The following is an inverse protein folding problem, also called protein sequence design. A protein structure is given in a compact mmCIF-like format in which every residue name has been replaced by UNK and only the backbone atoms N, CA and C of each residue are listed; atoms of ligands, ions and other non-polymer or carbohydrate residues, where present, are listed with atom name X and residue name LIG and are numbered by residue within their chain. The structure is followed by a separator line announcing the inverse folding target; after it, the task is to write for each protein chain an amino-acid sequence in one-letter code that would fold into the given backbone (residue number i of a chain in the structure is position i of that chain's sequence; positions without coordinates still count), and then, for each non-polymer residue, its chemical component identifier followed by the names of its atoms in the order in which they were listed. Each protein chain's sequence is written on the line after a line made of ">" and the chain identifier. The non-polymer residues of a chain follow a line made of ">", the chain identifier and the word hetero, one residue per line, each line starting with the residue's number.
data_IF_920375053355
#
_entry.id   IF_920375053355
#
_cell.length_a   1.000
_cell.length_b   1.000
_cell.length_c   1.000
_cell.angle_alpha   90.00
_cell.angle_beta   90.00
_cell.angle_gamma   90.00
#
_symmetry.space_group_name_H-M   'P 1'
#
loop_
_entity.id
_entity.type
_entity.pdbx_description
1 polymer ?
#
# COMPACT_ATOMS: atom_id res chain seq x y z
N UNK A 1 31.99 73.30 -7.38
CA UNK A 1 31.88 74.37 -6.58
C UNK A 1 30.72 74.13 -6.40
N UNK A 2 30.23 73.94 -5.06
CA UNK A 2 30.67 74.57 -3.53
C UNK A 2 29.41 75.23 -3.35
N UNK A 3 28.39 75.16 -2.47
CA UNK A 3 28.37 74.58 -1.18
C UNK A 3 27.32 74.68 -0.84
N UNK A 4 26.15 73.81 0.05
CA UNK A 4 25.37 74.22 1.25
C UNK A 4 24.75 72.25 1.45
N UNK A 5 25.66 71.82 2.58
CA UNK A 5 25.25 72.29 4.28
C UNK A 5 23.95 72.46 4.18
N UNK A 6 23.90 71.56 5.86
CA UNK A 6 22.42 71.80 6.61
C UNK A 6 22.85 72.67 7.61
N UNK A 7 22.03 72.35 8.89
CA UNK A 7 21.93 71.52 9.71
C UNK A 7 20.16 70.87 9.89
N UNK A 8 19.87 70.07 10.95
CA UNK A 8 20.78 69.86 12.43
C UNK A 8 19.77 68.87 12.86
N UNK A 9 20.28 68.35 14.11
CA UNK A 9 19.65 67.15 14.34
C UNK A 9 18.96 67.11 15.20
N UNK A 10 17.56 66.28 16.15
CA UNK A 10 17.43 66.41 17.35
C UNK A 10 17.13 64.70 17.27
N UNK A 11 17.44 64.02 18.51
CA UNK A 11 17.82 62.81 19.11
C UNK A 11 17.19 62.32 20.39
N UNK A 12 16.89 61.02 20.55
CA UNK A 12 17.04 60.45 21.90
C UNK A 12 15.62 60.59 22.70
N UNK A 13 15.15 59.99 23.33
CA UNK A 13 15.52 58.76 23.92
C UNK A 13 14.68 56.97 23.64
N UNK A 14 15.51 56.21 23.92
CA UNK A 14 14.91 54.80 24.22
C UNK A 14 14.07 54.62 25.39
N UNK A 15 13.36 53.31 25.29
CA UNK A 15 12.40 53.35 26.31
C UNK A 15 12.99 51.63 26.42
N UNK A 16 13.10 50.84 27.21
CA UNK A 16 14.17 49.89 27.61
C UNK A 16 13.22 49.00 28.22
N UNK A 17 13.11 47.23 28.07
CA UNK A 17 12.81 46.14 28.73
C UNK A 17 11.98 46.30 29.70
N UNK A 18 10.71 45.60 29.17
CA UNK A 18 10.26 44.27 30.18
C UNK A 18 8.93 44.01 29.21
N UNK A 19 8.74 42.81 28.91
CA UNK A 19 9.32 41.29 29.44
C UNK A 19 8.51 40.69 30.15
N UNK A 20 7.20 40.31 29.52
CA UNK A 20 5.97 39.13 29.92
C UNK A 20 6.00 38.57 28.69
N UNK A 21 6.48 37.08 27.83
CA UNK A 21 6.14 36.36 27.55
C UNK A 21 5.25 35.31 27.83
N UNK A 22 3.45 35.86 27.22
CA UNK A 22 2.74 35.18 27.67
C UNK A 22 2.38 33.87 26.88
N UNK A 23 2.87 32.64 27.37
CA UNK A 23 3.10 31.63 26.47
C UNK A 23 1.44 31.49 26.58
N UNK A 24 0.84 31.14 25.08
CA UNK A 24 -0.37 30.62 25.02
C UNK A 24 -0.45 29.63 24.51
N UNK A 25 -0.51 28.30 25.05
CA UNK A 25 -0.40 26.83 24.95
C UNK A 25 -0.86 26.48 23.67
N UNK A 26 -0.20 24.94 22.67
CA UNK A 26 -0.78 24.80 21.47
C UNK A 26 -2.33 23.78 21.82
N UNK A 27 -2.94 24.57 21.38
CA UNK A 27 -4.40 23.89 21.44
C UNK A 27 -3.96 22.72 19.96
N UNK A 28 -4.05 21.51 20.46
CA UNK A 28 -3.55 20.18 19.75
C UNK A 28 -4.98 19.78 19.63
N UNK A 29 -5.97 20.25 19.04
CA UNK A 29 -7.35 20.35 18.72
C UNK A 29 -7.00 19.23 17.40
N UNK A 30 -6.85 17.82 17.28
CA UNK A 30 -6.95 17.34 16.01
C UNK A 30 -8.17 17.75 14.92
N UNK A 31 -7.88 18.46 13.89
CA UNK A 31 -8.88 18.81 13.05
C UNK A 31 -9.54 17.35 12.57
N UNK A 32 -10.51 16.77 13.62
CA UNK A 32 -11.82 15.75 12.95
C UNK A 32 -12.80 16.69 12.22
N UNK A 33 -12.09 16.54 10.48
CA UNK A 33 -13.56 16.56 9.87
C UNK A 33 -13.92 15.47 9.91
N UNK A 34 -15.42 15.25 11.09
CA UNK A 34 -16.16 14.84 10.94
C UNK A 34 -17.29 15.45 9.50
N UNK A 35 -17.44 14.34 8.66
CA UNK A 35 -17.80 14.68 7.59
C UNK A 35 -19.09 15.22 8.22
N UNK A 36 -19.89 16.65 8.52
CA UNK A 36 -21.01 17.26 8.92
C UNK A 36 -22.11 16.47 7.47
N UNK A 37 -22.81 15.13 7.95
CA UNK A 37 -23.89 14.67 7.33
C UNK A 37 -24.59 16.04 6.58
N UNK A 38 -24.77 16.87 5.66
CA UNK A 38 -25.58 17.35 5.76
C UNK A 38 -27.20 16.74 5.95
N UNK A 39 -28.26 17.45 6.77
CA UNK A 39 -29.52 16.32 7.26
C UNK A 39 -30.47 16.78 6.37
N UNK A 40 -30.34 17.12 4.99
CA UNK A 40 -31.30 17.17 4.28
C UNK A 40 -30.75 16.18 2.81
N UNK A 41 -29.87 15.08 2.62
CA UNK A 41 -29.64 14.30 1.33
C UNK A 41 -30.54 12.90 1.85
N UNK A 42 -31.37 12.31 1.24
CA UNK A 42 -32.26 11.19 1.13
C UNK A 42 -31.27 10.16 0.67
N UNK A 43 -31.15 9.12 1.33
CA UNK A 43 -30.79 7.75 0.60
C UNK A 43 -31.14 7.60 -1.31
N UNK A 44 -30.38 7.11 -1.88
CA UNK A 44 -30.41 7.14 -3.38
C UNK A 44 -31.33 5.28 -2.90
N UNK A 45 -32.63 4.96 -4.09
CA UNK A 45 -33.30 4.21 -3.88
C UNK A 45 -32.54 2.60 -5.21
N UNK A 46 -33.10 1.49 -5.15
CA UNK A 46 -32.62 0.49 -5.58
C UNK A 46 -33.73 0.18 -6.98
N UNK A 47 -33.58 1.40 -7.97
CA UNK A 47 -34.33 0.44 -9.05
C UNK A 47 -34.17 -0.50 -9.87
N UNK A 48 -35.08 -0.81 -10.04
CA UNK A 48 -34.62 -1.73 -11.45
C UNK A 48 -33.95 -1.74 -12.44
N UNK A 49 -33.72 -3.15 -13.11
CA UNK A 49 -32.70 -2.79 -14.31
C UNK A 49 -33.80 -1.92 -15.29
N UNK A 50 -32.90 -1.31 -16.25
CA UNK A 50 -33.85 -0.70 -17.58
C UNK A 50 -34.54 -2.11 -18.37
N UNK A 51 -33.95 -3.02 -18.58
CA UNK A 51 -35.16 -4.13 -19.18
C UNK A 51 -36.03 -4.68 -18.31
N UNK A 52 -36.13 -4.53 -16.95
CA UNK A 52 -37.48 -4.96 -16.55
C UNK A 52 -38.42 -4.41 -16.55
N UNK A 53 -39.13 -4.20 -17.82
CA UNK A 53 -40.15 -2.93 -18.66
C UNK A 53 -41.34 -3.27 -17.93
N UNK A 54 -42.00 -4.27 -17.50
CA UNK A 54 -43.19 -4.78 -16.87
C UNK A 54 -43.01 -4.43 -15.13
N UNK A 55 -41.90 -3.81 -14.63
CA UNK A 55 -42.05 -3.88 -13.05
C UNK A 55 -42.48 -2.22 -13.31
N UNK A 56 -41.48 -1.11 -14.31
CA UNK A 56 -41.63 -0.14 -14.66
C UNK A 56 -42.63 0.50 -15.01
N UNK A 57 -43.55 -0.32 -16.01
CA UNK A 57 -45.17 0.05 -16.24
C UNK A 57 -45.77 0.14 -14.93
N UNK A 58 -45.94 -1.36 -14.22
CA UNK A 58 -46.36 -1.35 -12.75
C UNK A 58 -46.02 -0.13 -11.98
N UNK A 59 -44.86 0.08 -11.86
CA UNK A 59 -44.60 1.36 -10.76
C UNK A 59 -44.71 2.70 -11.71
N UNK A 60 -45.11 2.71 -12.30
CA UNK A 60 -46.26 4.51 -13.40
C UNK A 60 -47.63 4.16 -13.60
N UNK A 61 -48.18 3.30 -13.27
CA UNK A 61 -49.51 3.11 -13.64
C UNK A 61 -49.76 2.98 -11.50
N UNK A 62 -49.04 2.53 -10.98
CA UNK A 62 -49.60 2.86 -9.60
C UNK A 62 -49.08 4.33 -8.60
N UNK A 63 -48.24 5.05 -9.07
CA UNK A 63 -47.60 6.37 -8.99
C UNK A 63 -48.94 6.96 -9.67
N UNK A 64 -48.90 6.55 -10.57
CA UNK A 64 -50.27 7.52 -11.20
C UNK A 64 -51.67 7.87 -10.47
N UNK A 65 -51.66 5.98 -10.11
CA UNK A 65 -53.20 6.65 -8.99
C UNK A 65 -52.99 7.01 -7.38
N UNK A 66 -51.90 6.69 -7.17
CA UNK A 66 -51.23 7.18 -5.54
C UNK A 66 -51.05 8.73 -5.86
N UNK A 67 -50.73 9.82 -7.04
CA UNK A 67 -50.43 10.73 -6.92
C UNK A 67 -51.99 11.58 -7.50
N UNK A 68 -52.88 10.42 -7.93
CA UNK A 68 -54.33 11.12 -8.37
C UNK A 68 -54.92 11.32 -7.17
N UNK A 69 -54.69 10.41 -6.22
CA UNK A 69 -55.57 10.62 -5.04
C UNK A 69 -55.09 11.49 -4.07
N UNK A 70 -54.04 11.75 -3.79
CA UNK A 70 -53.37 12.53 -3.16
C UNK A 70 -52.76 14.14 -3.37
N UNK A 71 -52.72 14.26 -4.40
CA UNK A 71 -52.32 15.62 -5.48
C UNK A 71 -53.35 16.71 -5.05
N UNK A 72 -53.69 16.92 -3.98
CA UNK A 72 -54.09 18.53 -4.15
C UNK A 72 -53.88 19.28 -3.00
N UNK A 73 -54.17 20.76 -3.22
CA UNK A 73 -54.32 22.04 -2.82
C UNK A 73 -52.92 23.06 -3.56
N UNK A 74 -52.52 23.84 -3.34
CA UNK A 74 -51.73 24.89 -4.02
C UNK A 74 -50.17 24.23 -4.74
N UNK A 75 -50.12 24.90 -5.71
CA UNK A 75 -48.87 24.50 -6.83
C UNK A 75 -47.58 24.09 -5.99
N UNK A 76 -47.07 24.67 -5.49
CA UNK A 76 -45.67 24.50 -4.32
C UNK A 76 -46.09 23.64 -3.66
N UNK A 77 -47.23 23.52 -2.65
CA UNK A 77 -47.60 22.14 -1.99
C UNK A 77 -47.10 20.98 -2.91
N UNK A 78 -48.05 21.44 -3.95
CA UNK A 78 -48.24 19.80 -4.37
C UNK A 78 -46.79 19.33 -5.67
N UNK A 79 -45.79 20.31 -5.76
CA UNK A 79 -44.24 19.96 -5.98
C UNK A 79 -43.52 19.52 -5.06
N UNK A 80 -43.99 20.23 -3.85
CA UNK A 80 -42.82 19.52 -2.64
C UNK A 80 -43.58 18.36 -2.01
N UNK A 81 -45.12 17.57 -1.91
CA UNK A 81 -45.60 16.60 -1.67
C UNK A 81 -45.28 15.57 -2.72
N UNK A 82 -45.36 16.00 -4.70
CA UNK A 82 -45.36 15.08 -5.37
C UNK A 82 -43.65 14.51 -5.12
N UNK A 83 -42.53 15.42 -4.79
CA UNK A 83 -40.94 15.09 -4.73
C UNK A 83 -41.21 14.19 -3.41
N UNK A 84 -41.95 14.30 -2.14
CA UNK A 84 -42.32 13.01 -1.07
C UNK A 84 -42.88 11.46 -1.28
N UNK A 85 -44.16 11.85 -1.82
CA UNK A 85 -44.65 10.60 -2.55
C UNK A 85 -44.01 9.98 -3.17
N UNK A 86 -42.84 10.33 -4.39
CA UNK A 86 -42.59 9.77 -5.47
C UNK A 86 -41.54 8.53 -4.45
N UNK A 87 -40.76 9.29 -3.55
CA UNK A 87 -39.48 8.87 -2.74
C UNK A 87 -39.89 7.96 -1.89
N UNK A 88 -41.37 8.10 -1.32
CA UNK A 88 -41.60 6.79 -0.31
C UNK A 88 -41.80 5.83 -1.27
N UNK A 89 -43.06 5.88 -1.91
CA UNK A 89 -43.46 4.92 -2.63
C UNK A 89 -42.47 4.13 -3.45
N UNK A 90 -41.24 4.93 -4.03
CA UNK A 90 -40.37 3.86 -4.75
C UNK A 90 -39.01 3.49 -3.40
N UNK A 91 -39.38 4.05 -2.46
CA UNK A 91 -38.33 3.79 -1.30
C UNK A 91 -38.99 2.04 -0.63
N UNK A 92 -40.31 1.78 -0.43
CA UNK A 92 -40.94 1.10 0.12
C UNK A 92 -40.99 -0.04 -0.64
N UNK A 93 -41.06 -0.03 -2.17
CA UNK A 93 -41.15 -0.78 -3.11
C UNK A 93 -39.87 -1.21 -3.52
N UNK A 94 -38.88 -0.76 -3.74
CA UNK A 94 -37.66 -1.13 -3.98
C UNK A 94 -36.29 -1.20 -2.66
N UNK A 95 -36.60 -0.85 -1.72
CA UNK A 95 -35.58 0.05 -0.57
C UNK A 95 -34.64 0.59 -0.91
N UNK A 96 -33.89 1.67 0.01
CA UNK A 96 -32.80 2.00 -0.45
C UNK A 96 -31.74 1.55 -0.09
N UNK A 97 -30.56 2.17 -1.35
CA UNK A 97 -29.14 1.71 -0.98
C UNK A 97 -28.82 2.19 0.03
N UNK A 98 -28.61 0.92 0.89
CA UNK A 98 -27.80 1.51 2.10
C UNK A 98 -26.78 1.63 1.35
N UNK A 99 -25.71 2.73 1.54
CA UNK A 99 -24.59 2.68 1.46
C UNK A 99 -23.79 2.04 2.13
N UNK A 100 -23.19 0.69 1.80
CA UNK A 100 -22.22 -0.35 2.44
C UNK A 100 -20.81 0.44 2.86
N UNK A 101 -21.08 0.56 3.89
CA UNK A 101 -19.60 1.04 4.49
C UNK A 101 -18.51 0.36 3.88
N UNK A 102 -17.77 1.36 2.83
CA UNK A 102 -17.02 0.59 2.20
C UNK A 102 -15.93 0.00 2.93
N UNK A 103 -15.84 -1.49 3.19
CA UNK A 103 -14.82 -2.01 3.80
C UNK A 103 -13.79 -1.66 4.51
N UNK A 104 -14.01 -0.84 5.63
CA UNK A 104 -12.92 0.03 6.21
C UNK A 104 -11.83 0.46 4.87
N UNK A 105 -11.72 1.55 4.85
CA UNK A 105 -10.97 2.08 4.10
C UNK A 105 -9.56 1.42 3.50
N UNK A 106 -8.81 0.83 3.31
CA UNK A 106 -7.81 -0.41 3.88
C UNK A 106 -6.58 0.99 4.00
N UNK A 107 -6.53 1.52 5.48
CA UNK A 107 -5.44 3.28 5.86
C UNK A 107 -4.51 3.01 4.72
N UNK A 108 -4.17 4.54 3.94
CA UNK A 108 -3.05 4.10 3.46
C UNK A 108 -1.88 4.33 3.69
N UNK A 109 -1.05 3.20 3.02
CA UNK A 109 -0.32 2.96 3.47
C UNK A 109 1.14 4.09 3.90
N UNK A 110 2.27 3.77 4.12
CA UNK A 110 3.22 5.13 4.90
C UNK A 110 3.93 5.49 3.31
N UNK A 111 4.23 4.67 2.34
CA UNK A 111 4.47 5.52 1.06
C UNK A 111 3.69 6.30 0.25
N UNK A 112 1.74 5.62 0.72
CA UNK A 112 1.22 6.72 -0.07
C UNK A 112 0.71 7.65 1.07
N UNK A 113 0.60 7.88 2.35
CA UNK A 113 0.87 9.07 3.27
C UNK A 113 2.05 9.94 2.29
N UNK A 114 2.96 9.56 2.58
CA UNK A 114 4.26 10.45 2.18
C UNK A 114 4.10 10.91 0.55
N UNK A 115 3.54 10.05 -0.03
CA UNK A 115 3.41 10.93 -1.66
C UNK A 115 2.25 12.13 -1.15
N UNK A 116 1.00 11.58 -0.83
CA UNK A 116 -0.46 12.44 -0.60
C UNK A 116 0.73 13.87 0.14
N UNK A 117 1.55 13.80 0.99
CA UNK A 117 2.39 15.17 2.03
C UNK A 117 3.23 15.84 0.59
N UNK A 118 3.75 14.78 -0.26
CA UNK A 118 4.88 15.61 -1.49
C UNK A 118 3.72 16.23 -2.20
N UNK A 119 2.78 15.16 -2.56
CA UNK A 119 2.01 16.41 -3.46
C UNK A 119 1.12 17.65 -2.80
N UNK A 120 0.66 17.54 -1.85
CA UNK A 120 0.17 18.59 -0.95
C UNK A 120 1.49 19.87 -0.71
N UNK A 121 2.50 19.51 -0.69
CA UNK A 121 3.81 20.40 -0.22
C UNK A 121 4.27 20.96 -1.53
N UNK A 122 4.33 20.20 -3.50
CA UNK A 122 4.25 20.57 -4.25
C UNK A 122 3.19 21.49 -4.95
N UNK A 123 1.83 21.31 -4.11
CA UNK A 123 0.66 22.50 -4.29
C UNK A 123 1.03 23.55 -3.68
N UNK A 124 1.50 23.66 -2.17
CA UNK A 124 1.62 24.59 -1.87
C UNK A 124 3.13 25.42 -2.34
N UNK A 125 4.10 24.71 -2.59
CA UNK A 125 5.15 25.30 -3.53
C UNK A 125 4.36 25.89 -4.70
N UNK A 126 3.60 25.57 -5.61
CA UNK A 126 3.27 26.23 -6.48
C UNK A 126 2.37 27.34 -6.23
N UNK A 127 1.69 27.64 -5.11
CA UNK A 127 1.16 28.67 -4.16
C UNK A 127 2.10 30.25 -3.76
N UNK A 128 3.16 29.42 -3.52
CA UNK A 128 4.23 30.13 -3.05
C UNK A 128 5.12 30.57 -4.27
N UNK A 129 5.39 29.77 -4.98
CA UNK A 129 5.86 30.38 -6.32
C UNK A 129 5.34 31.59 -7.09
N UNK A 130 3.51 31.79 -6.78
CA UNK A 130 2.68 32.85 -7.91
C UNK A 130 3.47 34.28 -6.51
N UNK A 131 3.53 34.22 -5.82
CA UNK A 131 4.04 35.27 -4.70
C UNK A 131 5.14 35.50 -4.11
N UNK A 132 6.18 35.37 -5.08
CA UNK A 132 7.79 35.09 -4.82
C UNK A 132 8.17 36.00 -5.49
N UNK A 133 9.06 36.77 -5.07
CA UNK A 133 10.14 37.97 -5.42
C UNK A 133 11.28 37.00 -6.21
N UNK A 134 11.84 37.34 -7.19
CA UNK A 134 13.05 36.87 -8.30
C UNK A 134 14.23 35.71 -7.50
N UNK A 135 14.28 36.60 -6.48
CA UNK A 135 15.83 35.50 -5.19
C UNK A 135 15.31 34.81 -4.61
N UNK A 136 14.15 34.59 -4.22
CA UNK A 136 12.88 33.69 -3.83
C UNK A 136 12.28 32.48 -4.66
N UNK A 137 12.52 32.68 -5.50
CA UNK A 137 12.41 31.63 -7.15
C UNK A 137 13.32 31.00 -7.38
N UNK A 138 14.64 31.08 -7.09
CA UNK A 138 15.48 29.89 -7.11
C UNK A 138 15.45 29.49 -6.12
N UNK A 139 15.60 29.65 -5.09
CA UNK A 139 15.15 28.79 -3.44
C UNK A 139 13.96 27.85 -3.51
N UNK A 140 13.03 28.84 -3.92
CA UNK A 140 11.91 28.22 -4.72
C UNK A 140 11.84 27.03 -5.67
N UNK A 141 12.57 26.63 -6.26
CA UNK A 141 13.09 26.21 -7.68
C UNK A 141 13.62 24.68 -7.28
N UNK A 142 14.58 25.07 -6.53
CA UNK A 142 15.63 23.56 -5.52
C UNK A 142 14.73 23.09 -4.96
N UNK A 143 13.47 23.76 -4.24
CA UNK A 143 12.83 22.71 -2.92
C UNK A 143 12.06 22.04 -4.02
N UNK A 144 11.37 22.85 -5.03
CA UNK A 144 10.35 22.31 -5.96
C UNK A 144 10.76 20.99 -6.90
N UNK A 145 12.32 20.97 -7.19
CA UNK A 145 12.76 19.90 -8.03
C UNK A 145 13.44 18.87 -6.91
N UNK A 146 13.46 19.11 -5.63
CA UNK A 146 14.06 17.99 -4.57
C UNK A 146 12.55 17.31 -4.23
N UNK A 147 11.53 18.47 -3.99
CA UNK A 147 10.01 17.88 -4.12
C UNK A 147 9.93 16.46 -4.89
N UNK A 148 9.64 17.38 -6.43
CA UNK A 148 10.15 16.06 -7.93
C UNK A 148 10.41 15.01 -7.70
N UNK A 149 12.18 15.12 -7.37
CA UNK A 149 13.06 13.96 -7.04
C UNK A 149 12.53 12.94 -6.22
N UNK A 150 12.14 13.10 -5.26
CA UNK A 150 11.26 12.07 -4.06
C UNK A 150 10.11 11.72 -4.44
N UNK A 151 8.97 12.46 -5.10
CA UNK A 151 8.42 11.99 -5.44
C UNK A 151 7.93 11.06 -6.98
N UNK A 152 9.15 11.04 -7.73
CA UNK A 152 9.40 10.19 -8.40
C UNK A 152 10.21 8.96 -8.36
N UNK A 153 10.69 9.12 -7.02
CA UNK A 153 11.63 7.92 -6.85
C UNK A 153 10.54 7.02 -5.83
N UNK A 154 9.25 7.46 -4.68
CA UNK A 154 8.15 7.05 -4.46
C UNK A 154 7.00 6.43 -5.34
N UNK A 155 6.83 7.01 -6.85
CA UNK A 155 5.97 6.26 -7.23
C UNK A 155 6.56 5.12 -8.09
N UNK A 156 8.05 5.31 -8.62
CA UNK A 156 8.66 4.15 -9.50
C UNK A 156 8.81 3.06 -8.03
N UNK A 157 8.86 3.13 -7.07
CA UNK A 157 8.79 2.34 -5.82
C UNK A 157 7.51 1.34 -5.35
N UNK A 158 6.59 2.05 -5.72
CA UNK A 158 4.94 1.86 -5.30
C UNK A 158 4.52 1.22 -7.04
N UNK A 159 4.67 1.74 -7.84
CA UNK A 159 4.64 0.94 -9.38
C UNK A 159 5.76 -0.29 -9.35
N UNK A 160 6.98 -0.36 -8.59
CA UNK A 160 7.23 -2.03 -8.80
C UNK A 160 6.62 -2.85 -8.15
N UNK A 161 6.28 -2.48 -6.73
CA UNK A 161 5.38 -3.03 -5.87
C UNK A 161 4.13 -3.53 -6.48
N UNK A 162 3.57 -2.72 -7.05
CA UNK A 162 2.15 -3.03 -7.76
C UNK A 162 2.66 -4.22 -9.09
N UNK A 163 3.49 -4.01 -9.61
CA UNK A 163 3.48 -4.49 -10.94
C UNK A 163 3.99 -6.15 -10.42
N UNK A 164 5.14 -6.48 -8.98
CA UNK A 164 5.27 -7.51 -8.60
C UNK A 164 3.96 -8.06 -8.16
N UNK A 165 3.39 -7.48 -7.38
CA UNK A 165 2.02 -8.03 -6.60
C UNK A 165 0.85 -8.88 -7.51
N UNK A 166 1.08 -7.69 -8.88
CA UNK A 166 0.36 -8.43 -10.19
C UNK A 166 0.58 -9.56 -10.83
N UNK A 167 1.87 -9.48 -11.10
CA UNK A 167 2.34 -10.75 -11.96
C UNK A 167 2.66 -11.96 -10.82
N UNK A 168 2.38 -11.85 -9.30
CA UNK A 168 2.35 -13.23 -8.26
C UNK A 168 0.87 -13.42 -8.27
N UNK A 169 -0.24 -12.45 -8.34
CA UNK A 169 -1.43 -12.89 -8.92
C UNK A 169 -2.02 -13.62 -10.18
N UNK A 170 -1.19 -13.01 -11.04
CA UNK A 170 -1.28 -13.98 -12.52
C UNK A 170 -0.59 -15.03 -12.36
N UNK A 171 0.75 -15.57 -11.95
CA UNK A 171 1.23 -16.64 -11.53
C UNK A 171 0.25 -17.69 -10.33
N UNK A 172 -0.22 -17.06 -9.78
CA UNK A 172 -1.12 -18.07 -8.65
C UNK A 172 -2.69 -18.27 -9.07
N UNK A 173 -3.11 -17.12 -10.15
CA UNK A 173 -3.99 -17.33 -10.55
C UNK A 173 -4.03 -18.69 -11.87
N UNK A 174 -2.86 -18.36 -12.91
CA UNK A 174 -2.01 -19.56 -13.39
C UNK A 174 -2.47 -20.77 -13.46
N UNK A 175 -1.29 -21.23 -11.88
CA UNK A 175 -1.14 -22.18 -11.45
C UNK A 175 -2.47 -23.06 -10.78
N UNK A 176 -3.26 -21.90 -10.46
CA UNK A 176 -5.11 -23.09 -9.75
C UNK A 176 -6.09 -23.02 -11.00
N UNK A 177 -5.50 -22.61 -12.41
CA UNK A 177 -6.27 -23.01 -13.30
C UNK A 177 -5.27 -24.15 -14.10
N UNK A 178 -3.95 -23.98 -14.60
CA UNK A 178 -3.52 -24.96 -14.95
C UNK A 178 -4.00 -26.33 -13.49
N UNK A 179 -4.09 -26.27 -12.78
CA UNK A 179 -4.65 -27.32 -11.86
C UNK A 179 -5.85 -27.77 -12.01
N UNK A 180 -6.87 -26.81 -12.27
CA UNK A 180 -8.06 -27.09 -12.66
C UNK A 180 -8.46 -28.21 -14.19
N UNK A 181 -7.71 -27.58 -14.84
CA UNK A 181 -7.29 -28.36 -16.12
C UNK A 181 -6.60 -29.84 -16.64
N UNK A 182 -4.86 -29.87 -15.71
CA UNK A 182 -4.37 -31.08 -16.22
C UNK A 182 -4.58 -32.13 -14.85
N UNK A 183 -5.18 -31.24 -13.42
CA UNK A 183 -5.43 -32.31 -12.65
C UNK A 183 -6.96 -32.76 -12.70
N UNK A 184 -7.17 -33.36 -13.37
CA UNK A 184 -8.61 -34.37 -13.62
C UNK A 184 -8.81 -34.60 -11.84
N UNK A 185 -10.04 -34.30 -12.22
CA UNK A 185 -10.72 -34.82 -10.38
C UNK A 185 -10.43 -36.17 -9.29
N UNK A 186 -8.87 -35.91 -9.12
CA UNK A 186 -8.62 -37.12 -8.44
C UNK A 186 -9.34 -37.54 -6.98
N UNK A 187 -10.59 -37.01 -7.07
CA UNK A 187 -11.76 -37.55 -6.35
C UNK A 187 -12.54 -38.25 -6.41
N UNK A 188 -11.95 -39.26 -6.68
CA UNK A 188 -12.81 -40.94 -6.72
C UNK A 188 -12.32 -41.34 -5.31
N UNK A 189 -13.51 -41.77 -4.43
CA UNK A 189 -12.85 -42.15 -3.41
C UNK A 189 -11.53 -43.53 -3.73
N UNK A 190 -10.61 -43.91 -2.90
CA UNK A 190 -9.71 -44.65 -2.96
C UNK A 190 -10.67 -46.11 -2.62
N UNK A 191 -10.83 -47.19 -3.36
CA UNK A 191 -11.48 -48.08 -3.00
C UNK A 191 -10.17 -48.91 -2.21
N UNK A 192 -9.37 -48.85 -2.34
CA UNK A 192 -8.02 -49.46 -1.08
C UNK A 192 -7.95 -48.52 -0.11
N UNK A 193 -8.32 -49.23 1.10
CA UNK A 193 -7.88 -48.67 2.23
C UNK A 193 -6.44 -48.01 2.18
N UNK A 194 -5.91 -47.08 2.76
CA UNK A 194 -4.98 -46.48 3.59
C UNK A 194 -3.93 -47.19 3.83
N UNK A 195 -4.07 -48.29 4.16
CA UNK A 195 -3.02 -49.44 4.94
C UNK A 195 -2.33 -50.34 3.86
N UNK A 196 -3.28 -50.59 3.12
CA UNK A 196 -2.83 -51.75 1.78
C UNK A 196 -2.36 -50.52 0.74
N UNK A 197 -2.67 -49.64 0.53
CA UNK A 197 -2.02 -48.13 -0.29
C UNK A 197 -0.13 -48.00 -0.20
N UNK A 198 -0.12 -47.92 1.31
CA UNK A 198 1.16 -47.54 2.11
C UNK A 198 1.52 -49.21 1.97
N UNK A 199 1.37 -50.57 2.01
CA UNK A 199 2.04 -51.48 1.87
C UNK A 199 2.31 -51.76 0.53
N UNK A 200 1.41 -51.22 -0.62
CA UNK A 200 2.08 -51.34 -2.14
C UNK A 200 3.23 -50.28 -2.35
N UNK A 201 2.87 -49.21 -1.73
CA UNK A 201 3.88 -47.68 -1.97
C UNK A 201 5.31 -48.44 -1.25
N UNK A 202 5.53 -48.79 0.20
CA UNK A 202 6.61 -49.41 0.66
C UNK A 202 6.61 -50.61 -0.04
N UNK A 203 6.52 -51.26 -0.77
CA UNK A 203 6.56 -52.64 -1.87
C UNK A 203 7.21 -52.34 -3.01
N UNK A 204 6.39 -51.28 -4.08
CA UNK A 204 7.69 -51.27 -5.17
C UNK A 204 8.21 -50.09 -4.43
N UNK A 205 8.69 -49.07 -3.61
CA UNK A 205 9.30 -47.91 -3.60
C UNK A 205 10.18 -47.82 -2.28
N UNK A 206 10.13 -48.72 -0.88
CA UNK A 206 11.02 -49.10 -0.23
C UNK A 206 11.85 -49.44 -0.59
N UNK A 207 13.30 -49.33 -0.71
CA UNK A 207 14.61 -49.23 -0.81
C UNK A 207 15.21 -50.62 0.75
N UNK A 208 14.70 -51.69 0.36
CA UNK A 208 15.09 -52.50 1.19
C UNK A 208 16.34 -52.52 2.01
N UNK A 209 17.54 -51.57 1.88
CA UNK A 209 18.54 -51.06 2.45
C UNK A 209 18.03 -49.68 3.37
N UNK A 210 17.05 -49.43 3.18
CA UNK A 210 16.50 -48.02 4.13
C UNK A 210 16.91 -48.54 5.32
N UNK A 211 16.19 -49.64 6.19
CA UNK A 211 16.52 -49.60 7.53
C UNK A 211 17.95 -49.82 8.14
N UNK A 212 19.01 -50.52 7.26
CA UNK A 212 20.58 -50.49 7.19
C UNK A 212 20.80 -49.22 6.82
N UNK A 213 21.18 -48.40 7.88
CA UNK A 213 21.95 -46.76 8.02
C UNK A 213 22.97 -46.98 6.87
N UNK A 214 22.74 -46.31 6.11
CA UNK A 214 23.99 -45.97 4.96
C UNK A 214 25.31 -45.71 5.33
N UNK A 215 25.52 -45.46 6.84
CA UNK A 215 27.03 -45.38 7.52
C UNK A 215 27.21 -46.26 8.34
N UNK A 216 27.56 -47.68 7.92
CA UNK A 216 27.98 -48.92 8.80
C UNK A 216 29.51 -48.75 8.36
N UNK A 217 30.17 -49.59 9.11
CA UNK A 217 31.61 -49.84 8.91
C UNK A 217 31.11 -51.28 7.63
N UNK A 218 32.09 -50.68 6.17
CA UNK A 218 32.64 -51.93 5.68
C UNK A 218 31.71 -51.91 3.87
N UNK A 219 30.61 -51.04 4.02
CA UNK A 219 29.95 -50.84 2.35
C UNK A 219 30.43 -49.39 1.40
N UNK A 220 30.53 -48.43 1.87
CA UNK A 220 31.05 -47.55 1.28
C UNK A 220 32.56 -46.73 1.46
N UNK A 221 33.03 -47.27 0.92
CA UNK A 221 34.92 -46.02 1.06
C UNK A 221 34.62 -44.82 0.71
N UNK A 222 33.59 -44.07 1.13
CA UNK A 222 33.18 -42.49 1.31
C UNK A 222 35.19 -42.15 0.96
N UNK A 223 35.27 -41.07 0.12
CA UNK A 223 36.63 -40.82 -0.31
C UNK A 223 37.13 -39.90 0.46
N UNK A 224 36.83 -40.00 1.32
CA UNK A 224 37.37 -39.03 2.92
C UNK A 224 39.00 -38.21 2.45
N UNK A 225 39.50 -39.26 2.06
CA UNK A 225 41.26 -38.95 1.41
C UNK A 225 41.14 -38.02 0.59
N UNK A 226 40.58 -38.36 -0.28
CA UNK A 226 40.07 -36.76 -1.46
C UNK A 226 39.88 -35.34 -0.81
N UNK A 227 38.75 -35.73 -0.20
CA UNK A 227 38.00 -34.60 0.45
C UNK A 227 39.38 -34.07 1.88
N UNK A 228 39.65 -34.81 2.44
CA UNK A 228 40.65 -34.51 3.35
C UNK A 228 41.93 -33.56 2.82
N UNK A 229 42.47 -34.52 1.43
CA UNK A 229 43.47 -33.80 0.91
C UNK A 229 42.80 -32.00 0.08
N UNK A 230 42.28 -32.27 -0.39
CA UNK A 230 41.43 -30.97 -0.70
C UNK A 230 40.85 -30.04 0.07
N UNK A 231 41.21 -30.16 1.59
CA UNK A 231 41.15 -29.50 2.42
C UNK A 231 42.25 -29.18 2.86
N UNK A 232 43.05 -30.09 3.25
CA UNK A 232 44.47 -29.81 3.56
C UNK A 232 45.13 -28.66 2.39
N UNK A 233 45.24 -28.94 1.00
CA UNK A 233 45.27 -27.80 -0.28
C UNK A 233 44.75 -26.59 0.14
N UNK A 234 43.19 -26.49 0.11
CA UNK A 234 42.70 -24.98 0.12
C UNK A 234 43.55 -24.20 1.82
N UNK A 235 43.66 -25.39 2.57
CA UNK A 235 44.28 -24.59 4.01
C UNK A 235 45.61 -23.59 3.51
N UNK A 236 46.30 -24.82 2.86
CA UNK A 236 47.66 -23.90 2.20
C UNK A 236 47.53 -23.38 1.67
N UNK A 237 46.78 -23.44 0.41
CA UNK A 237 46.71 -22.23 -0.50
C UNK A 237 46.35 -20.72 0.06
N UNK A 238 45.57 -20.86 0.85
CA UNK A 238 44.91 -19.79 1.91
C UNK A 238 46.14 -19.25 2.57
N UNK A 239 46.93 -20.02 3.51
CA UNK A 239 48.46 -19.63 4.27
C UNK A 239 49.42 -19.20 3.10
N UNK A 240 49.50 -19.08 2.01
CA UNK A 240 50.70 -19.02 0.65
C UNK A 240 50.06 -17.62 0.39
N UNK A 241 48.29 -17.19 0.16
CA UNK A 241 48.03 -16.17 -0.13
C UNK A 241 48.24 -14.81 0.61
N UNK A 242 47.78 -15.17 2.18
CA UNK A 242 47.83 -14.05 2.95
C UNK A 242 49.76 -13.94 3.46
N UNK A 243 50.17 -15.08 2.99
CA UNK A 243 52.04 -14.63 3.46
C UNK A 243 52.45 -13.70 2.16
N UNK A 244 51.97 -14.20 1.23
CA UNK A 244 52.03 -12.89 -0.48
C UNK A 244 51.26 -11.52 -0.12
N UNK A 245 50.64 -10.95 0.55
CA UNK A 245 49.34 -9.96 0.52
C UNK A 245 50.94 -8.94 0.51
N UNK A 246 50.19 -7.82 -0.17
CA UNK A 246 50.65 -6.36 -0.14
C UNK A 246 50.35 -5.56 0.94
N UNK A 247 49.26 -6.15 2.27
CA UNK A 247 48.85 -5.37 2.78
C UNK A 247 49.83 -6.03 4.63
N UNK A 248 51.07 -4.92 5.04
CA UNK A 248 52.05 -5.66 6.14
C UNK A 248 51.76 -6.19 6.94
N UNK A 249 50.15 -5.36 7.65
CA UNK A 249 49.33 -6.39 8.91
C UNK A 249 49.04 -7.46 9.15
N UNK A 250 48.40 -7.96 7.54
CA UNK A 250 47.86 -9.45 7.58
C UNK A 250 48.99 -10.39 7.41
N UNK A 251 49.97 -9.49 6.23
CA UNK A 251 51.82 -10.80 6.57
C UNK A 251 52.31 -10.56 7.40
N UNK A 252 52.54 -9.87 8.81
CA UNK A 252 53.00 -9.72 10.05
C UNK A 252 51.97 -10.72 10.95
N UNK A 253 50.68 -11.03 10.20
CA UNK A 253 49.86 -11.51 11.42
C UNK A 253 49.89 -13.21 11.84
N UNK A 254 51.14 -13.97 11.13
CA UNK A 254 51.76 -15.15 10.78
C UNK A 254 50.68 -16.15 11.24
N UNK A 255 49.74 -16.20 10.68
CA UNK A 255 48.41 -17.46 10.93
C UNK A 255 48.85 -18.73 10.87
N UNK A 256 48.78 -19.66 11.80
CA UNK A 256 49.00 -20.90 12.06
C UNK A 256 47.81 -21.74 12.02
N UNK A 257 48.16 -22.42 10.72
CA UNK A 257 46.82 -23.13 10.52
C UNK A 257 46.97 -24.68 10.95
N UNK A 258 46.08 -24.47 12.48
CA UNK A 258 46.08 -25.83 12.69
C UNK A 258 45.53 -26.99 11.82
N UNK A 259 46.03 -27.82 11.44
CA UNK A 259 45.67 -29.33 11.23
C UNK A 259 45.12 -30.25 12.12
N UNK A 260 44.00 -30.83 11.98
CA UNK A 260 43.71 -31.96 12.84
C UNK A 260 44.29 -32.80 12.23
#
# INVERSE_FOLDING_TARGET
>A
MVEEQGPTVESNPLGAHQGDVLISPPSMEPNQRVERREPGRRNKIKFPKANEAEVWRKLDTDLSEVLERSLHGNVEAKLNLLGKILYQECKDRFGEITIKQTAALRGKGRREKEINQLVQRRQHLRKNWRKATQGEKEGLKMVRDEVKRKLASLRRAEHIRKHRKRKEKERANFFKHARQLLEDKKSRKLEVTNEKLEQHIRGQYSDPWKVQGLFGRNILQLPLQSISLGYKQGKTRLVQELRKSTDQLVRCADAQVRTG
#
